data_IF_094737092217
#
_entry.id   IF_094737092217
#
_cell.length_a   1.000
_cell.length_b   1.000
_cell.length_c   1.000
_cell.angle_alpha   90.00
_cell.angle_beta   90.00
_cell.angle_gamma   90.00
#
_symmetry.space_group_name_H-M   'P 1'
#
loop_
_entity.id
_entity.type
_entity.pdbx_description
1 polymer ?
#
# COMPACT_ATOMS: atom_id res chain seq x y z
N UNK A 1 15.51 12.54 21.92
CA UNK A 1 14.25 11.59 22.71
C UNK A 1 13.12 12.29 22.99
N UNK A 2 12.83 13.79 22.03
CA UNK A 2 12.16 14.23 21.46
C UNK A 2 11.27 13.62 20.18
N UNK A 3 12.41 13.54 19.38
CA UNK A 3 12.01 12.50 17.95
C UNK A 3 11.48 10.89 18.15
N UNK A 4 12.10 10.01 19.23
CA UNK A 4 11.31 8.83 19.50
C UNK A 4 10.04 9.05 20.28
N UNK A 5 9.56 10.24 21.00
CA UNK A 5 8.58 10.43 21.59
C UNK A 5 7.19 10.83 20.56
N UNK A 6 7.37 11.47 19.37
CA UNK A 6 6.76 11.91 18.56
C UNK A 6 6.31 10.43 17.56
N UNK A 7 7.51 9.97 17.33
CA UNK A 7 7.32 8.22 16.50
C UNK A 7 6.20 7.48 17.14
N UNK A 8 6.49 7.32 18.73
CA UNK A 8 5.50 6.44 19.27
C UNK A 8 4.41 6.80 19.71
N UNK A 9 3.78 8.71 19.87
CA UNK A 9 2.90 8.85 19.74
C UNK A 9 1.93 8.80 18.15
N UNK A 10 2.92 9.10 17.07
CA UNK A 10 1.55 9.02 16.36
C UNK A 10 1.69 7.29 15.49
N UNK A 11 2.69 6.47 16.19
CA UNK A 11 2.22 5.03 16.08
C UNK A 11 0.72 4.98 17.07
N UNK A 12 0.86 5.54 18.08
CA UNK A 12 -0.10 5.44 18.96
C UNK A 12 -1.62 5.67 18.33
N UNK A 13 -1.39 7.03 17.79
CA UNK A 13 -2.82 7.73 17.05
C UNK A 13 -2.77 6.30 15.82
N UNK A 14 -1.86 5.93 15.63
CA UNK A 14 -2.16 5.28 14.30
C UNK A 14 -3.41 4.02 14.83
N UNK A 15 -2.94 3.39 15.66
CA UNK A 15 -3.56 1.25 16.22
C UNK A 15 -4.62 2.55 17.14
N UNK A 16 -4.90 3.54 17.40
CA UNK A 16 -5.89 3.33 18.38
C UNK A 16 -7.40 3.66 17.56
N UNK A 17 -8.47 2.59 17.37
CA UNK A 17 -9.67 2.66 17.04
C UNK A 17 -10.15 3.97 16.75
N UNK A 18 -10.17 4.22 18.66
CA UNK A 18 -11.08 5.52 19.18
C UNK A 18 -10.90 6.51 18.34
N UNK A 19 -9.60 6.86 17.21
CA UNK A 19 -9.30 7.95 16.44
C UNK A 19 -10.36 8.02 15.52
N UNK A 20 -11.11 9.21 15.20
CA UNK A 20 -11.16 9.40 14.09
C UNK A 20 -9.86 8.76 12.51
N UNK A 21 -11.07 8.29 11.73
CA UNK A 21 -9.77 7.47 10.50
C UNK A 21 -9.15 8.36 10.08
N UNK A 22 -9.40 9.96 9.21
CA UNK A 22 -8.46 10.93 8.80
C UNK A 22 -7.34 10.71 9.77
N UNK A 23 -7.49 11.03 11.31
CA UNK A 23 -6.84 11.24 12.00
C UNK A 23 -5.19 10.46 12.05
N UNK A 24 -5.87 8.89 12.35
CA UNK A 24 -5.43 7.83 12.03
C UNK A 24 -4.54 7.67 10.58
N UNK A 25 -5.07 8.01 9.62
CA UNK A 25 -3.95 8.45 7.67
C UNK A 25 -3.27 9.18 8.01
N UNK A 26 -3.38 10.34 8.65
CA UNK A 26 -2.16 11.43 8.83
C UNK A 26 -1.29 11.29 9.47
N UNK A 27 -1.49 10.27 10.62
CA UNK A 27 -0.64 9.86 11.52
C UNK A 27 0.28 8.50 11.03
N UNK A 28 -0.55 8.26 9.76
CA UNK A 28 0.42 6.85 8.75
C UNK A 28 1.67 8.10 8.20
N UNK A 29 0.65 8.86 6.89
CA UNK A 29 1.60 9.74 6.38
C UNK A 29 2.77 10.50 7.28
N UNK A 30 2.42 11.19 8.17
CA UNK A 30 4.01 11.52 9.04
C UNK A 30 4.61 10.43 10.01
N UNK A 31 4.04 9.12 10.10
CA UNK A 31 5.20 8.23 10.32
C UNK A 31 6.08 7.80 9.40
N UNK A 32 5.55 8.15 7.31
CA UNK A 32 5.96 7.66 6.62
C UNK A 32 7.33 8.47 6.40
N UNK A 33 7.46 10.08 6.94
CA UNK A 33 8.09 11.34 6.50
C UNK A 33 9.19 11.21 7.57
N UNK A 34 8.84 10.66 9.04
CA UNK A 34 9.61 10.46 9.82
C UNK A 34 11.03 10.18 9.68
N UNK A 35 11.73 10.25 9.04
CA UNK A 35 13.20 9.65 8.67
C UNK A 35 14.09 10.12 9.65
N UNK A 36 14.60 8.83 10.77
CA UNK A 36 15.59 8.94 11.55
C UNK A 36 16.43 9.19 10.95
N UNK A 37 17.78 10.02 11.28
CA UNK A 37 18.93 9.66 10.94
C UNK A 37 19.44 8.64 11.84
N UNK A 38 19.33 7.70 10.80
CA UNK A 38 20.42 6.33 10.87
C UNK A 38 20.60 5.87 12.47
N UNK A 39 20.92 4.80 12.49
CA UNK A 39 21.74 3.95 12.79
C UNK A 39 21.01 2.35 13.76
N UNK A 40 21.53 1.17 13.61
CA UNK A 40 22.47 0.43 13.69
C UNK A 40 21.74 -1.34 13.01
N UNK A 41 20.92 -1.13 12.80
CA UNK A 41 20.71 -2.56 11.80
C UNK A 41 19.83 -3.07 10.75
N UNK A 42 19.91 -2.06 10.14
CA UNK A 42 19.49 -2.22 8.56
C UNK A 42 18.00 -2.35 8.43
N UNK A 43 17.23 -2.26 9.12
CA UNK A 43 15.61 -2.31 9.01
C UNK A 43 15.18 -0.68 9.24
N UNK A 44 14.20 0.11 8.59
CA UNK A 44 13.63 0.87 8.46
C UNK A 44 12.15 0.66 9.49
N UNK A 45 12.28 1.69 10.78
CA UNK A 45 11.07 1.15 11.83
C UNK A 45 10.29 1.65 11.62
N UNK A 46 10.07 3.11 10.41
CA UNK A 46 8.55 3.22 10.01
C UNK A 46 8.54 2.26 9.15
N UNK A 47 8.84 1.66 7.97
CA UNK A 47 8.64 0.95 7.31
C UNK A 47 7.70 -0.38 7.92
N UNK A 48 8.72 -0.53 8.84
CA UNK A 48 8.00 -2.19 9.65
C UNK A 48 7.00 -1.74 10.59
N UNK A 49 6.44 -0.88 11.06
CA UNK A 49 5.44 -0.24 11.80
C UNK A 49 4.08 -0.07 10.71
N UNK A 50 4.33 0.23 9.62
CA UNK A 50 3.39 0.45 8.86
C UNK A 50 3.13 -0.90 8.10
N UNK A 51 4.22 -1.76 7.68
CA UNK A 51 3.89 -3.04 7.45
C UNK A 51 3.84 -4.39 8.50
N UNK A 52 3.39 -3.95 10.22
CA UNK A 52 3.38 -4.62 10.63
C UNK A 52 1.34 -4.11 10.92
N UNK A 53 1.24 -2.96 10.80
CA UNK A 53 0.01 -2.58 10.50
C UNK A 53 -1.12 -3.11 9.54
N UNK A 54 -0.58 -3.06 8.59
CA UNK A 54 -1.12 -4.36 7.10
C UNK A 54 -1.58 -5.21 7.45
N UNK A 55 -0.09 -6.06 7.96
CA UNK A 55 -0.44 -7.36 8.36
C UNK A 55 -1.37 -8.22 9.14
N UNK A 56 -1.03 -7.16 10.20
CA UNK A 56 -2.88 -7.24 11.18
C UNK A 56 -3.93 -7.17 11.08
N UNK A 57 -4.43 -6.60 10.13
CA UNK A 57 -5.29 -6.37 9.63
C UNK A 57 -5.83 -7.47 8.22
N UNK A 58 -4.89 -7.11 7.27
CA UNK A 58 -5.20 -8.18 6.13
C UNK A 58 -4.86 -9.40 5.89
N UNK A 59 -3.75 -9.84 6.62
CA UNK A 59 -3.20 -11.10 6.84
C UNK A 59 -3.73 -11.93 8.07
N UNK A 60 -3.88 -13.26 7.26
CA UNK A 60 -4.17 -14.63 8.52
C UNK A 60 -3.28 -14.70 9.51
N UNK A 61 -3.47 -14.53 10.96
CA UNK A 61 -3.18 -15.13 11.76
C UNK A 61 -3.08 -16.63 11.85
N UNK A 62 -1.94 -17.15 12.51
CA UNK A 62 -0.61 -16.17 13.01
C UNK A 62 0.71 -16.44 12.51
N UNK A 63 0.77 -16.65 11.49
CA UNK A 63 2.13 -16.40 10.02
C UNK A 63 1.90 -15.57 9.52
N UNK A 64 0.79 -14.98 9.01
CA UNK A 64 0.53 -13.45 8.66
C UNK A 64 1.10 -13.63 6.80
N UNK A 65 0.76 -15.00 6.33
CA UNK A 65 1.39 -15.47 4.82
C UNK A 65 0.39 -15.07 3.79
N UNK A 66 -0.50 -14.88 4.19
CA UNK A 66 -2.11 -15.07 3.42
C UNK A 66 -2.77 -14.14 3.34
N UNK A 67 -3.26 -13.60 2.56
CA UNK A 67 -4.23 -12.13 2.48
C UNK A 67 -5.69 -12.78 3.17
N UNK A 68 -6.64 -11.94 3.76
CA UNK A 68 -7.86 -12.41 3.92
C UNK A 68 -8.95 -11.76 3.15
N UNK A 69 -10.17 -12.49 2.56
CA UNK A 69 -10.81 -11.62 2.03
C UNK A 69 -10.96 -10.34 2.72
N UNK A 70 -11.23 -9.07 1.93
CA UNK A 70 -11.52 -8.00 2.30
C UNK A 70 -12.68 -7.83 3.04
N UNK A 71 -12.45 -7.88 4.26
CA UNK A 71 -14.55 -7.26 5.15
C UNK A 71 -14.47 -5.43 5.01
N UNK A 72 -15.81 -5.24 4.58
CA UNK A 72 -15.97 -3.80 4.33
C UNK A 72 -16.95 -3.25 5.40
N UNK A 73 -17.36 -4.51 6.59
CA UNK A 73 -17.97 -4.13 7.88
C UNK A 73 -17.89 -2.67 8.34
N UNK A 74 -16.48 -2.62 8.67
CA UNK A 74 -15.66 -1.33 9.32
C UNK A 74 -14.98 -0.43 8.28
N UNK A 75 -16.19 0.45 7.50
CA UNK A 75 -15.57 1.22 6.62
C UNK A 75 -14.59 2.40 6.95
N UNK A 76 -14.55 2.58 8.26
CA UNK A 76 -13.41 3.30 8.89
C UNK A 76 -12.23 3.02 9.10
N UNK A 77 -12.02 1.53 8.99
CA UNK A 77 -10.69 0.73 9.44
C UNK A 77 -10.88 0.59 8.12
N UNK A 78 -11.34 0.39 6.62
CA UNK A 78 -11.27 0.41 5.70
C UNK A 78 -10.24 1.53 4.89
N UNK A 79 -10.70 2.77 5.55
CA UNK A 79 -10.51 3.98 4.90
C UNK A 79 -8.89 4.01 5.62
N UNK A 80 -8.90 3.68 6.65
CA UNK A 80 -7.49 3.55 7.36
C UNK A 80 -6.59 3.31 6.91
N UNK A 81 -6.82 1.40 6.25
CA UNK A 81 -5.81 0.65 5.69
C UNK A 81 -5.49 1.15 4.33
N UNK A 82 -6.51 1.74 3.66
CA UNK A 82 -5.84 2.60 2.30
C UNK A 82 -4.98 3.63 2.35
N UNK A 83 -5.18 4.51 3.29
CA UNK A 83 -4.88 5.38 3.74
C UNK A 83 -3.02 5.13 4.32
N UNK A 84 -2.96 4.01 5.12
CA UNK A 84 -1.65 3.53 5.49
C UNK A 84 -1.06 2.62 4.35
N UNK A 85 -1.55 1.66 3.39
CA UNK A 85 -1.14 1.88 1.81
C UNK A 85 -0.49 3.02 1.57
N UNK A 86 -0.89 3.93 1.00
CA UNK A 86 -0.52 4.60 0.32
C UNK A 86 0.87 5.64 1.48
N UNK A 87 0.77 5.84 2.74
CA UNK A 87 2.09 5.99 3.21
C UNK A 87 3.16 5.26 3.21
N UNK A 88 2.83 3.80 2.93
CA UNK A 88 3.62 2.98 2.78
C UNK A 88 4.53 2.96 1.53
N UNK A 89 3.86 3.18 0.60
CA UNK A 89 4.12 3.96 -1.35
C UNK A 89 5.14 5.04 -0.80
N UNK A 90 4.88 5.97 0.15
CA UNK A 90 5.89 7.29 0.35
C UNK A 90 7.18 7.04 1.02
N UNK A 91 7.10 6.37 1.85
CA UNK A 91 8.66 5.97 2.57
C UNK A 91 9.75 6.04 1.55
N UNK A 92 10.36 7.03 1.55
CA UNK A 92 11.63 7.37 1.26
C UNK A 92 12.87 6.95 1.81
N UNK A 93 13.62 5.34 1.79
CA UNK A 93 14.82 5.28 2.97
C UNK A 93 16.23 5.44 2.40
N UNK A 94 17.08 6.75 2.77
CA UNK A 94 17.89 6.98 2.24
C UNK A 94 19.26 5.77 2.31
N UNK A 95 19.28 5.00 1.56
CA UNK A 95 20.23 3.87 1.16
C UNK A 95 21.15 4.40 -0.41
N UNK A 96 22.67 4.59 0.14
CA UNK A 96 23.39 4.96 -1.02
C UNK A 96 22.84 3.58 -1.97
N UNK A 97 22.27 3.48 -3.19
CA UNK A 97 22.62 2.68 -4.29
C UNK A 97 20.71 2.47 -4.33
N UNK A 98 20.44 2.57 -6.54
CA UNK A 98 18.82 2.52 -6.43
C UNK A 98 18.30 1.42 -5.81
N UNK A 99 16.97 1.68 -5.25
CA UNK A 99 16.16 1.11 -4.62
C UNK A 99 16.43 0.85 -3.57
N UNK A 100 15.84 1.51 -2.45
CA UNK A 100 16.26 1.16 -1.03
C UNK A 100 14.91 -0.39 -0.98
N UNK A 101 15.63 -1.71 -0.08
CA UNK A 101 14.33 -2.69 0.20
C UNK A 101 13.31 -2.05 0.73
N UNK A 102 12.84 -1.08 1.15
CA UNK A 102 11.30 -0.56 1.56
C UNK A 102 10.65 -0.28 0.21
N UNK A 103 11.22 -0.34 -0.99
CA UNK A 103 10.19 -0.21 -2.17
C UNK A 103 9.83 -1.78 -1.87
N UNK A 104 10.46 -2.73 -1.96
CA UNK A 104 9.98 -4.31 -2.67
C UNK A 104 9.51 -4.54 -1.20
N UNK A 105 8.87 -5.04 0.21
CA UNK A 105 8.21 -4.67 0.62
C UNK A 105 6.85 -4.25 0.52
N UNK A 106 7.23 -2.94 0.53
CA UNK A 106 5.28 -1.73 -0.48
C UNK A 106 5.10 -2.88 -1.29
N UNK A 107 5.80 -2.98 -2.65
CA UNK A 107 5.49 -3.37 -3.73
C UNK A 107 4.70 -5.36 -3.66
N UNK A 108 5.47 -5.79 -2.42
CA UNK A 108 4.94 -7.44 -2.12
C UNK A 108 3.55 -7.31 -1.76
N UNK A 109 3.26 -6.31 -0.60
CA UNK A 109 2.31 -6.21 0.06
C UNK A 109 1.02 -5.50 -0.81
N UNK A 110 1.15 -4.30 -1.96
CA UNK A 110 0.47 -4.22 -3.19
C UNK A 110 -0.23 -5.19 -3.58
N UNK A 111 1.23 -5.68 -4.93
CA UNK A 111 0.69 -6.60 -5.45
C UNK A 111 -0.34 -8.27 -5.16
N UNK A 112 0.13 -8.58 -3.65
CA UNK A 112 -0.67 -9.07 -2.71
C UNK A 112 -2.18 -9.32 -2.63
N UNK A 113 -2.40 -7.67 -2.28
CA UNK A 113 -3.55 -6.91 -2.02
C UNK A 113 -4.19 -7.05 -3.21
N UNK A 114 -3.57 -6.83 -4.47
CA UNK A 114 -4.38 -6.46 -5.42
C UNK A 114 -4.59 -8.06 -5.91
N UNK A 115 -3.78 -9.25 -6.08
CA UNK A 115 -3.82 -10.86 -6.22
C UNK A 115 -5.12 -11.39 -5.49
N UNK A 116 -4.93 -10.85 -4.66
CA UNK A 116 -6.33 -11.48 -3.63
C UNK A 116 -7.52 -10.84 -2.58
N UNK A 117 -7.76 -9.79 -3.58
CA UNK A 117 -8.43 -8.95 -3.65
C UNK A 117 -9.89 -9.78 -3.86
N UNK A 118 -10.69 -10.72 -3.43
CA UNK A 118 -11.94 -11.00 -3.52
C UNK A 118 -12.88 -10.26 -2.71
N UNK A 119 -13.87 -9.42 -3.64
CA UNK A 119 -15.14 -8.80 -2.98
C UNK A 119 -16.33 -9.64 -3.24
N UNK A 120 -16.35 -10.77 -3.88
CA UNK A 120 -17.38 -11.62 -3.89
C UNK A 120 -18.73 -11.77 -3.02
N UNK A 121 -18.36 -11.77 -1.78
CA UNK A 121 -18.84 -11.73 -0.41
C UNK A 121 -19.27 -9.99 -0.14
N UNK A 122 -18.56 -8.83 -0.84
CA UNK A 122 -18.94 -7.87 -0.20
C UNK A 122 -20.04 -6.88 -0.84
N UNK A 123 -20.54 -6.20 -0.03
CA UNK A 123 -22.18 -5.29 -0.35
C UNK A 123 -21.19 -4.06 -1.48
N UNK A 124 -20.17 -3.95 -0.88
CA UNK A 124 -19.67 -2.14 -1.86
C UNK A 124 -18.59 -2.75 -3.07
N UNK A 125 -18.97 -2.04 -3.85
CA UNK A 125 -17.84 -2.34 -5.37
C UNK A 125 -16.79 -1.90 -4.62
N UNK A 126 -15.68 -2.66 -5.10
CA UNK A 126 -14.47 -2.33 -4.84
C UNK A 126 -13.56 -1.18 -5.66
N UNK A 127 -13.66 -0.76 -6.66
CA UNK A 127 -13.73 -0.49 -8.18
C UNK A 127 -12.62 1.17 -7.53
N UNK A 128 -13.02 1.81 -6.13
CA UNK A 128 -12.38 2.53 -5.94
C UNK A 128 -11.06 2.50 -5.29
N UNK A 129 -10.96 1.02 -4.27
CA UNK A 129 -9.96 0.60 -3.42
C UNK A 129 -9.22 0.48 -4.66
N UNK A 130 -8.98 -0.60 -5.64
CA UNK A 130 -8.57 -1.48 -6.63
C UNK A 130 -7.78 -0.22 -7.29
N UNK A 131 -8.49 0.82 -7.91
CA UNK A 131 -8.33 2.11 -8.77
C UNK A 131 -6.86 3.08 -7.51
N UNK A 132 -6.85 2.77 -6.33
CA UNK A 132 -6.28 3.31 -5.19
C UNK A 132 -4.57 2.28 -5.16
N UNK A 133 -5.13 1.09 -5.09
CA UNK A 133 -3.96 0.11 -4.80
C UNK A 133 -2.98 0.51 -5.97
N UNK A 134 -3.80 0.31 -7.19
CA UNK A 134 -3.08 0.73 -8.91
C UNK A 134 -2.08 1.82 -8.39
N UNK A 135 -2.86 3.07 -8.24
CA UNK A 135 -2.35 4.39 -8.01
C UNK A 135 -0.91 4.13 -7.48
N UNK A 136 -0.64 3.62 -6.01
CA UNK A 136 -0.13 3.50 -5.27
C UNK A 136 0.80 2.26 -5.92
N UNK A 137 0.80 1.67 -6.63
CA UNK A 137 1.84 0.31 -7.10
C UNK A 137 2.47 1.79 -8.36
N UNK A 138 2.20 2.80 -8.97
CA UNK A 138 2.30 3.25 -9.74
C UNK A 138 3.57 4.16 -9.25
N UNK A 139 2.95 4.88 -7.78
CA UNK A 139 4.35 5.41 -7.42
C UNK A 139 5.82 4.60 -7.01
N UNK A 140 5.20 3.21 -6.81
CA UNK A 140 6.39 2.01 -6.99
C UNK A 140 6.95 1.52 -7.87
N UNK A 141 8.13 2.79 -8.47
CA UNK A 141 8.79 2.09 -9.51
C UNK A 141 9.72 1.39 -9.00
N UNK A 142 10.07 0.17 -10.11
CA UNK A 142 11.13 -0.97 -10.08
C UNK A 142 12.14 -0.73 -11.41
N UNK A 143 13.24 -1.29 -11.04
CA UNK A 143 14.20 -1.79 -12.36
C UNK A 143 14.24 -2.87 -12.05
N UNK A 144 13.65 -3.89 -11.53
CA UNK A 144 13.82 -5.42 -11.19
C UNK A 144 12.94 -5.94 -12.24
N UNK A 145 13.50 -6.68 -13.28
CA UNK A 145 12.63 -7.48 -14.74
C UNK A 145 11.69 -8.01 -13.82
N UNK A 146 11.75 -9.08 -12.99
CA UNK A 146 10.78 -10.27 -12.26
C UNK A 146 9.55 -9.43 -11.53
N UNK A 147 9.80 -8.43 -10.90
CA UNK A 147 8.02 -7.50 -10.50
C UNK A 147 7.65 -6.74 -11.75
N UNK A 148 8.34 -5.95 -12.69
CA UNK A 148 8.20 -5.27 -13.48
C UNK A 148 7.13 -6.21 -14.45
N UNK A 149 7.51 -7.78 -14.31
CA UNK A 149 6.37 -8.60 -15.05
C UNK A 149 5.13 -9.20 -14.01
N UNK A 150 5.66 -9.14 -12.92
CA UNK A 150 4.46 -9.62 -11.87
C UNK A 150 3.55 -8.40 -12.50
N UNK A 151 3.80 -6.99 -12.15
CA UNK A 151 2.88 -5.67 -12.27
C UNK A 151 2.53 -5.69 -13.39
N UNK A 152 2.81 -6.61 -14.60
CA UNK A 152 2.28 -6.39 -15.94
C UNK A 152 1.43 -7.10 -16.16
N UNK A 153 1.42 -8.66 -15.08
CA UNK A 153 0.26 -9.49 -15.15
C UNK A 153 -1.06 -9.12 -14.70
N UNK A 154 -0.92 -8.42 -13.40
CA UNK A 154 -1.82 -8.19 -13.02
C UNK A 154 -2.64 -7.05 -13.63
N UNK A 155 -1.78 -5.62 -14.00
CA UNK A 155 -2.38 -4.95 -15.02
C UNK A 155 -3.20 -5.33 -16.27
N UNK A 156 -2.80 -6.59 -16.77
CA UNK A 156 -3.69 -7.32 -17.85
C UNK A 156 -4.38 -7.94 -17.14
N UNK A 157 -4.68 -8.51 -16.31
CA UNK A 157 -6.01 -8.69 -15.48
C UNK A 157 -6.82 -8.05 -15.49
N UNK A 158 -6.78 -7.10 -14.60
CA UNK A 158 -7.33 -5.92 -14.09
C UNK A 158 -8.20 -5.03 -15.62
N UNK A 159 -7.49 -5.16 -16.89
CA UNK A 159 -7.82 -4.36 -18.30
C UNK A 159 -8.64 -5.36 -18.99
N UNK A 160 -8.59 -6.68 -18.70
CA UNK A 160 -9.32 -7.67 -19.64
C UNK A 160 -10.95 -7.89 -18.70
N UNK A 161 -10.44 -8.03 -17.55
CA UNK A 161 -11.29 -7.24 -16.31
C UNK A 161 -12.61 -6.48 -16.83
N UNK A 162 -11.87 -5.03 -16.63
CA UNK A 162 -12.45 -3.90 -17.43
C UNK A 162 -13.36 -3.73 -18.53
N UNK A 163 -12.71 -4.61 -19.57
CA UNK A 163 -13.08 -4.66 -20.82
C UNK A 163 -14.79 -5.32 -20.49
N UNK A 164 -14.95 -6.75 -19.81
CA UNK A 164 -15.96 -7.19 -19.55
C UNK A 164 -17.04 -7.03 -18.47
N UNK A 165 -16.53 -6.43 -17.58
CA UNK A 165 -17.10 -5.77 -16.41
C UNK A 165 -16.63 -4.48 -16.29
N UNK A 166 -16.77 -3.07 -16.98
CA UNK A 166 -16.54 -1.78 -16.07
C UNK A 166 -16.84 -1.24 -15.09
N UNK A 167 -15.91 -0.89 -14.46
CA UNK A 167 -16.20 -0.30 -13.12
C UNK A 167 -16.95 0.77 -13.53
N UNK A 168 -17.76 1.68 -12.25
CA UNK A 168 -18.37 2.69 -12.02
C UNK A 168 -17.33 3.97 -12.28
N UNK A 169 -17.61 4.72 -13.62
CA UNK A 169 -16.56 5.95 -14.01
C UNK A 169 -15.82 5.13 -14.68
N UNK A 170 -15.30 4.06 -14.84
CA UNK A 170 -14.00 3.37 -15.50
C UNK A 170 -12.95 3.86 -14.12
N UNK A 171 -12.99 3.89 -13.19
CA UNK A 171 -12.15 4.70 -11.80
C UNK A 171 -10.67 3.36 -12.66
N UNK A 172 -10.93 2.19 -12.48
CA UNK A 172 -10.00 1.39 -12.70
C UNK A 172 -9.10 1.72 -14.01
N UNK A 173 -9.97 1.43 -14.95
CA UNK A 173 -9.27 1.73 -16.20
C UNK A 173 -8.16 3.21 -16.47
N UNK A 174 -8.80 4.21 -15.96
CA UNK A 174 -7.77 5.70 -15.04
C UNK A 174 -6.97 5.23 -14.66
N UNK A 175 -6.86 4.28 -13.74
CA UNK A 175 -5.64 4.03 -12.80
C UNK A 175 -4.53 3.29 -13.68
N UNK A 176 -5.40 2.19 -14.30
CA UNK A 176 -4.31 1.05 -15.54
C UNK A 176 -3.75 2.57 -16.45
N UNK A 177 -4.46 3.39 -16.67
CA UNK A 177 -3.90 3.96 -17.72
C UNK A 177 -2.79 5.07 -17.07
N UNK A 178 -2.97 5.74 -15.69
CA UNK A 178 -1.73 6.37 -15.30
C UNK A 178 -0.88 5.38 -14.34
N UNK A 179 -0.56 3.56 -14.28
CA UNK A 179 -0.11 2.96 -14.13
C UNK A 179 1.31 2.59 -15.36
N UNK A 180 0.83 2.61 -16.17
CA UNK A 180 1.45 2.45 -17.64
C UNK A 180 2.07 3.16 -18.34
N UNK A 181 1.46 4.72 -18.12
CA UNK A 181 2.11 6.14 -18.84
C UNK A 181 3.40 6.29 -17.73
N UNK A 182 3.30 6.15 -16.44
CA UNK A 182 4.23 6.84 -15.55
C UNK A 182 5.29 5.26 -16.06
N UNK A 183 4.86 4.07 -15.91
CA UNK A 183 5.90 3.13 -16.18
C UNK A 183 6.86 3.45 -17.75
N UNK A 184 6.21 3.73 -19.01
CA UNK A 184 7.19 4.50 -20.45
C UNK A 184 8.06 5.36 -19.54
N UNK A 185 7.57 6.25 -19.19
CA UNK A 185 8.44 7.29 -18.92
C UNK A 185 9.92 7.10 -17.48
N UNK A 186 9.57 6.24 -17.40
CA UNK A 186 10.63 5.38 -15.92
C UNK A 186 11.64 4.43 -17.17
N UNK A 187 11.48 4.07 -17.92
CA UNK A 187 12.10 3.52 -19.79
C UNK A 187 13.28 4.00 -20.28
N UNK A 188 13.44 5.30 -20.28
CA UNK A 188 13.97 6.21 -20.63
C UNK A 188 14.87 6.82 -19.79
#
# INVERSE_FOLDING_TARGET
MQTLMAFNALKYCLENPDYFYQVRVVAAQQLALCCRPRKLSGSDRQLSVLVDFLKSRLYSAPDRQLVEPSDFSDFSEHLVVRGVVHALTSVKVSGSGAFPLSHQSAMDIVIDLLKYNDSSQNYYVDGYYISSLLNSLSELSTRNQSYQERIHNEIIRFLDNEQLFPSYRRVVTDAISRCLGLRILQCD
#
